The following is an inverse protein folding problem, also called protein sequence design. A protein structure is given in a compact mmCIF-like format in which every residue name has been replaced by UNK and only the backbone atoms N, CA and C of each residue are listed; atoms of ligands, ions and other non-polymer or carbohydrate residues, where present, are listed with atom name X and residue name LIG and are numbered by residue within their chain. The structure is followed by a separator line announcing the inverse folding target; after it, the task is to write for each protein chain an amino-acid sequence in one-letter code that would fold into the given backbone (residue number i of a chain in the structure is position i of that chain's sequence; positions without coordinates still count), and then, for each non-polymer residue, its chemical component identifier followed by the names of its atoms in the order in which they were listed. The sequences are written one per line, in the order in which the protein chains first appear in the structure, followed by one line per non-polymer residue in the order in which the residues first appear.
data_IF_310813217791
#
_entry.id   IF_310813217791
#
_cell.length_a   1.000
_cell.length_b   1.000
_cell.length_c   1.000
_cell.angle_alpha   90.00
_cell.angle_beta   90.00
_cell.angle_gamma   90.00
#
_symmetry.space_group_name_H-M   'P 1'
#
loop_
_entity.id
_entity.type
_entity.pdbx_description
1 polymer ?
#
# COMPACT_ATOMS: atom_id res chain seq x y z
N UNK A 1 3.33 -9.74 -9.21
CA UNK A 1 1.99 -9.34 -9.55
C UNK A 1 2.69 -8.06 -10.68
N UNK A 2 2.13 -8.00 -12.30
CA UNK A 2 2.77 -6.65 -13.03
C UNK A 2 2.04 -5.63 -12.59
N UNK A 3 2.30 -4.65 -12.82
CA UNK A 3 1.59 -3.26 -13.13
C UNK A 3 0.49 -3.51 -13.09
N UNK A 4 0.01 -3.63 -14.47
CA UNK A 4 -1.65 -4.05 -14.63
C UNK A 4 -2.63 -4.42 -13.51
N UNK A 5 -2.02 -5.50 -13.51
CA UNK A 5 -3.06 -6.38 -11.98
C UNK A 5 -3.07 -5.52 -10.70
N UNK A 6 -1.42 -4.95 -10.28
CA UNK A 6 -1.90 -3.71 -9.32
C UNK A 6 -2.76 -2.20 -9.07
N UNK A 7 -2.54 -1.97 -10.25
CA UNK A 7 -3.12 -0.76 -11.38
C UNK A 7 -5.16 -1.41 -11.30
N UNK A 8 -5.19 -2.40 -11.68
CA UNK A 8 -6.57 -3.03 -11.95
C UNK A 8 -7.09 -3.01 -10.32
N UNK A 9 -6.40 -3.95 -9.11
CA UNK A 9 -6.31 -4.43 -8.13
C UNK A 9 -7.36 -3.18 -7.58
N UNK A 10 -5.91 -1.74 -7.32
CA UNK A 10 -6.37 -0.41 -6.28
C UNK A 10 -7.54 0.07 -7.19
N UNK A 11 -8.40 -0.08 -8.11
CA UNK A 11 -8.89 0.77 -8.98
C UNK A 11 -10.24 0.14 -8.69
N UNK A 12 -10.46 -1.21 -8.17
CA UNK A 12 -11.58 -1.36 -7.63
C UNK A 12 -11.72 -1.57 -5.47
N UNK A 13 -10.78 -1.72 -5.35
CA UNK A 13 -11.07 -1.28 -3.74
C UNK A 13 -11.30 -0.18 -3.35
N UNK A 14 -11.86 -0.11 -2.30
CA UNK A 14 -12.18 0.98 -1.21
C UNK A 14 -11.16 1.41 -1.13
N UNK A 15 -10.30 2.36 -0.75
CA UNK A 15 -8.94 2.59 -0.06
C UNK A 15 -9.72 3.41 1.36
N UNK A 16 -8.78 3.11 2.32
CA UNK A 16 -9.39 4.23 3.70
C UNK A 16 -8.10 5.04 3.66
N UNK A 17 -8.55 6.49 4.39
CA UNK A 17 -7.35 7.56 4.47
C UNK A 17 -6.25 7.00 5.40
N UNK A 18 -6.18 5.82 6.42
CA UNK A 18 -5.28 5.59 7.23
C UNK A 18 -5.38 3.89 6.88
N UNK A 19 -4.44 3.52 6.99
CA UNK A 19 -4.19 1.80 6.66
C UNK A 19 -3.11 1.73 7.68
N UNK A 20 -2.94 0.67 8.79
CA UNK A 20 -2.47 0.12 9.77
C UNK A 20 -1.40 -1.34 9.11
N UNK A 21 -0.43 -1.02 8.88
CA UNK A 21 0.05 -1.90 8.22
C UNK A 21 1.19 -2.79 9.10
N UNK A 22 1.09 -2.76 10.37
CA UNK A 22 1.64 -3.18 11.37
C UNK A 22 1.96 -2.94 12.69
N UNK A 23 2.44 -3.19 13.65
CA UNK A 23 2.67 -2.58 14.57
C UNK A 23 3.08 -1.27 15.18
N UNK A 24 3.72 -0.87 14.65
CA UNK A 24 4.76 0.79 14.41
C UNK A 24 3.75 1.43 13.56
N UNK A 25 4.02 1.05 11.73
CA UNK A 25 3.79 1.47 10.94
C UNK A 25 2.32 1.73 10.50
N UNK A 26 1.98 3.17 10.17
CA UNK A 26 0.49 3.43 9.72
C UNK A 26 1.02 4.38 8.32
N UNK A 27 0.27 3.90 7.53
CA UNK A 27 -0.26 4.86 6.40
C UNK A 27 -0.80 5.89 6.33
N UNK A 28 -0.89 7.15 6.42
CA UNK A 28 -1.78 8.16 6.18
C UNK A 28 -1.93 8.13 4.74
N UNK A 29 -3.10 9.01 4.28
CA UNK A 29 -3.13 9.36 2.72
C UNK A 29 -3.13 8.51 1.62
N UNK A 30 -4.05 6.95 2.09
CA UNK A 30 -3.56 5.42 1.93
C UNK A 30 -3.47 6.17 -0.11
N UNK A 31 -4.82 6.64 -0.45
CA UNK A 31 -4.71 6.30 -1.95
C UNK A 31 -3.80 7.54 -2.65
N UNK A 32 -3.45 8.41 -1.92
CA UNK A 32 -2.12 9.62 -2.68
C UNK A 32 -0.83 8.59 -2.64
N UNK A 33 -0.84 7.90 -1.59
CA UNK A 33 0.27 7.06 -1.84
C UNK A 33 0.11 6.08 -2.36
N UNK A 34 -0.56 5.37 -2.89
CA UNK A 34 -1.18 4.43 -3.83
C UNK A 34 -0.46 4.72 -5.33
N UNK A 35 -1.49 6.07 -5.36
CA UNK A 35 -0.94 6.99 -7.09
C UNK A 35 0.25 6.82 -7.33
N UNK A 36 1.02 7.40 -6.01
CA UNK A 36 2.37 8.02 -6.36
C UNK A 36 2.87 6.39 -6.51
N UNK A 37 2.81 5.49 -6.02
CA UNK A 37 3.27 4.52 -6.27
C UNK A 37 3.38 3.77 -7.73
N UNK A 38 2.18 3.42 -8.13
CA UNK A 38 1.74 3.26 -9.40
C UNK A 38 2.31 3.92 -10.14
N UNK A 39 2.27 5.26 -10.36
CA UNK A 39 3.18 6.38 -11.02
C UNK A 39 4.53 6.40 -11.36
N UNK A 40 5.39 5.43 -9.94
CA UNK A 40 6.61 5.40 -10.14
C UNK A 40 6.74 4.36 -10.49
N UNK A 41 6.35 3.05 -10.20
CA UNK A 41 6.08 1.88 -11.01
C UNK A 41 6.15 1.73 -12.62
N UNK A 42 5.50 2.63 -12.73
CA UNK A 42 5.15 3.07 -14.55
C UNK A 42 6.86 3.40 -14.81
N UNK A 43 7.05 4.38 -14.27
CA UNK A 43 8.12 5.31 -14.80
C UNK A 43 9.47 4.50 -14.84
N UNK A 44 9.92 3.76 -13.40
CA UNK A 44 10.77 3.25 -13.12
C UNK A 44 10.60 1.64 -13.18
N UNK A 45 10.13 1.05 -14.01
CA UNK A 45 9.68 -0.47 -14.02
C UNK A 45 11.01 -1.68 -12.92
N UNK A 46 12.07 -0.93 -13.45
CA UNK A 46 13.63 -1.61 -12.51
C UNK A 46 13.17 -1.63 -11.34
N UNK A 47 12.82 -0.81 -10.39
CA UNK A 47 12.38 -0.42 -9.11
C UNK A 47 11.64 -0.94 -8.18
N UNK A 48 11.95 -2.27 -8.34
CA UNK A 48 11.16 -3.19 -7.44
C UNK A 48 10.62 -2.90 -5.83
N UNK A 49 11.19 -1.60 -5.30
CA UNK A 49 10.55 -1.42 -3.98
C UNK A 49 8.92 -0.49 -3.96
N UNK A 50 8.70 -0.27 -5.32
CA UNK A 50 7.67 0.74 -5.61
C UNK A 50 6.19 -0.84 -5.84
N UNK A 51 6.99 -1.81 -6.74
CA UNK A 51 5.90 -3.05 -6.50
C UNK A 51 5.89 -3.63 -5.22
N UNK A 52 6.85 -3.86 -4.01
CA UNK A 52 6.90 -3.87 -2.47
C UNK A 52 6.05 -3.25 -2.05
N UNK A 53 5.77 -2.07 -1.83
CA UNK A 53 5.11 -1.36 -1.12
C UNK A 53 3.83 -1.38 -1.52
N UNK A 54 3.30 -1.51 -2.71
CA UNK A 54 2.03 -1.92 -3.36
C UNK A 54 1.71 -3.19 -2.81
N UNK A 55 2.21 -4.47 -2.91
CA UNK A 55 2.12 -5.37 -2.29
C UNK A 55 1.60 -5.43 -0.82
N UNK A 56 2.24 -4.67 0.11
CA UNK A 56 2.35 -4.32 1.09
C UNK A 56 0.83 -3.67 1.59
N UNK A 57 0.93 -3.15 1.18
CA UNK A 57 -0.67 -2.03 0.81
C UNK A 57 -1.84 -3.21 0.79
N UNK A 58 -1.46 -3.48 -0.08
CA UNK A 58 -2.53 -4.81 -0.56
C UNK A 58 -2.88 -5.68 0.43
N UNK A 59 -2.19 -6.25 0.75
CA UNK A 59 -1.83 -7.52 2.12
C UNK A 59 -2.15 -7.08 3.01
N UNK A 60 -2.53 -5.72 3.90
CA UNK A 60 -2.90 -4.58 4.96
C UNK A 60 -4.28 -4.52 4.85
N UNK A 61 -5.13 -4.34 2.86
CA UNK A 61 -6.11 -4.24 3.12
C UNK A 61 -6.89 -5.85 2.91
N UNK A 62 -6.22 -6.51 2.45
CA UNK A 62 -7.18 -8.02 2.72
C UNK A 62 -6.74 -8.72 3.98
N UNK A 63 -5.70 -8.55 4.81
CA UNK A 63 -5.59 -8.81 5.92
C UNK A 63 -5.52 -7.78 7.31
N UNK A 64 -6.16 -6.69 7.29
CA UNK A 64 -5.83 -5.97 8.36
C UNK A 64 -4.97 -6.32 9.30
N UNK A 65 -4.42 -5.40 10.58
CA UNK A 65 -3.44 -5.62 11.41
C UNK A 65 -4.39 -5.08 12.44
N UNK A 66 -4.59 -6.63 13.11
CA UNK A 66 -5.24 -6.10 14.03
C UNK A 66 -4.69 -6.00 15.80
N UNK A 67 -3.76 -6.24 15.58
CA UNK A 67 -2.29 -6.49 16.97
C UNK A 67 -2.12 -5.03 18.13
N UNK A 68 -1.89 -5.48 19.15
CA UNK A 68 -1.54 -4.27 19.89
C UNK A 68 -1.00 -2.77 19.17
N UNK A 69 -1.23 -1.57 19.48
CA UNK A 69 -0.16 -0.60 18.91
C UNK A 69 0.95 -0.20 19.93
N UNK A 70 1.86 -0.06 19.32
CA UNK A 70 3.05 0.59 20.16
C UNK A 70 2.85 2.06 20.37
N UNK A 71 2.79 2.32 21.70
CA UNK A 71 2.70 3.74 21.98
C UNK A 71 4.05 4.59 21.24
N UNK A 72 3.46 5.57 20.77
CA UNK A 72 4.08 6.64 19.83
C UNK A 72 4.17 7.38 21.12
N UNK A 73 5.58 7.50 21.75
CA UNK A 73 5.40 8.80 23.00
C UNK A 73 6.13 9.84 22.54
#
# INVERSE_FOLDING_TARGET
MSYEELSEYFSNVTLPDELRLDRATTQLHVADFVKQLLKNMKNYPDNWRHQYQLMRLKNALENPYNGPEIPRF
#
